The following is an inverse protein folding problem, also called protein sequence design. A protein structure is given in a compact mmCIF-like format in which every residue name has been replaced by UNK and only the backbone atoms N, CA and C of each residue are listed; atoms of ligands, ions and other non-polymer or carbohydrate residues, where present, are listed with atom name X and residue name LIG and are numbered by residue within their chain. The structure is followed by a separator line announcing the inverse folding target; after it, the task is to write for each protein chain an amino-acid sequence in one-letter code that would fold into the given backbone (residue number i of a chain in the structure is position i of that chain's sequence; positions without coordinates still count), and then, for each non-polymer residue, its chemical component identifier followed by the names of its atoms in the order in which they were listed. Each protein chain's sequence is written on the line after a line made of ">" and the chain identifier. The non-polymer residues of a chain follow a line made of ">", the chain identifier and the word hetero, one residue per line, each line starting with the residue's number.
data_IF_415183694550
#
_entry.id   IF_415183694550
#
_cell.length_a   1.000
_cell.length_b   1.000
_cell.length_c   1.000
_cell.angle_alpha   90.00
_cell.angle_beta   90.00
_cell.angle_gamma   90.00
#
_symmetry.space_group_name_H-M   'P 1'
#
loop_
_entity.id
_entity.type
_entity.pdbx_description
1 polymer ?
#
# COMPACT_ATOMS: atom_id res chain seq x y z
N UNK A 1 -11.30 -8.22 -16.59
CA UNK A 1 -10.57 -9.32 -15.45
C UNK A 1 -8.76 -9.65 -15.56
N UNK A 2 -8.89 -10.47 -16.19
CA UNK A 2 -7.05 -10.87 -16.33
C UNK A 2 -6.60 -9.52 -16.80
N UNK A 3 -6.93 -8.82 -17.40
CA UNK A 3 -6.20 -7.81 -18.06
C UNK A 3 -5.92 -6.58 -16.84
N UNK A 4 -6.27 -7.10 -15.61
CA UNK A 4 -5.68 -5.78 -14.29
C UNK A 4 -4.62 -6.86 -13.42
N UNK A 5 -4.77 -8.35 -13.45
CA UNK A 5 -3.57 -8.69 -12.60
C UNK A 5 -2.34 -8.67 -13.79
N UNK A 6 -2.58 -8.96 -15.00
CA UNK A 6 -1.50 -8.84 -15.97
C UNK A 6 -0.63 -7.24 -15.98
N UNK A 7 -1.28 -6.02 -15.97
CA UNK A 7 -1.00 -5.11 -15.89
C UNK A 7 0.03 -4.89 -14.60
N UNK A 8 -0.60 -5.67 -13.12
CA UNK A 8 0.11 -5.61 -12.11
C UNK A 8 1.33 -6.31 -12.18
N UNK A 9 1.57 -7.81 -12.85
CA UNK A 9 2.46 -8.55 -13.25
C UNK A 9 3.49 -7.58 -13.78
N UNK A 10 3.49 -6.73 -15.35
CA UNK A 10 3.92 -6.18 -15.79
C UNK A 10 4.66 -5.16 -14.98
N UNK A 11 4.19 -4.24 -14.12
CA UNK A 11 4.72 -3.23 -13.25
C UNK A 11 5.58 -3.91 -12.47
N UNK A 12 5.07 -4.76 -11.47
CA UNK A 12 6.39 -5.41 -11.04
C UNK A 12 7.50 -6.40 -11.16
N UNK A 13 7.46 -6.67 -12.66
CA UNK A 13 8.31 -6.88 -13.25
C UNK A 13 9.55 -6.28 -13.88
N UNK A 14 9.22 -5.03 -14.09
CA UNK A 14 9.63 -3.47 -14.36
C UNK A 14 10.27 -3.41 -13.35
N UNK A 15 11.53 -3.80 -12.89
CA UNK A 15 12.60 -3.62 -12.04
C UNK A 15 13.34 -2.38 -12.89
N UNK A 16 13.10 -1.07 -13.16
CA UNK A 16 13.32 0.00 -13.96
C UNK A 16 14.98 0.20 -12.67
N UNK A 17 15.68 0.91 -12.73
CA UNK A 17 16.91 1.44 -11.73
C UNK A 17 15.84 3.10 -11.34
N UNK A 18 14.95 2.35 -10.74
CA UNK A 18 14.52 3.77 -9.93
C UNK A 18 15.35 4.65 -9.50
N UNK A 19 16.18 5.41 -9.54
CA UNK A 19 16.99 6.47 -8.50
C UNK A 19 16.26 7.13 -7.68
N UNK A 20 14.96 6.98 -7.40
CA UNK A 20 14.00 8.41 -6.91
C UNK A 20 13.46 7.61 -5.66
N UNK A 21 13.99 8.14 -4.50
CA UNK A 21 13.36 8.19 -2.97
C UNK A 21 12.15 7.67 -3.03
N UNK A 22 11.68 6.92 -2.38
CA UNK A 22 10.56 6.97 -1.72
C UNK A 22 10.02 7.88 -0.88
N UNK A 23 8.83 8.77 -1.00
CA UNK A 23 8.20 9.51 0.07
C UNK A 23 8.52 9.23 1.08
N UNK A 24 9.16 9.91 2.04
CA UNK A 24 8.72 9.12 3.56
C UNK A 24 7.55 9.35 4.04
N UNK A 25 7.24 8.54 5.57
CA UNK A 25 5.90 7.95 6.10
C UNK A 25 5.70 9.71 6.06
N UNK A 26 4.06 9.62 6.51
CA UNK A 26 3.79 11.08 6.57
C UNK A 26 3.24 11.26 8.23
N UNK A 27 4.14 10.90 8.94
CA UNK A 27 4.15 10.51 10.41
C UNK A 27 5.63 10.69 11.39
N UNK A 28 5.33 11.38 12.12
CA UNK A 28 6.82 11.29 12.93
C UNK A 28 6.46 10.09 13.65
N UNK A 29 7.92 9.41 14.33
CA UNK A 29 8.04 7.86 15.02
C UNK A 29 7.30 8.42 16.47
N UNK A 30 7.92 9.37 16.68
CA UNK A 30 7.39 10.07 18.16
C UNK A 30 6.09 10.22 18.45
N UNK A 31 5.22 9.65 17.74
CA UNK A 31 3.63 9.97 17.14
C UNK A 31 2.92 8.63 18.47
N UNK A 32 1.88 8.68 18.55
CA UNK A 32 1.36 7.92 19.19
C UNK A 32 0.46 7.02 17.80
N UNK A 33 0.45 5.55 17.72
CA UNK A 33 0.34 4.77 16.91
C UNK A 33 -1.35 5.49 16.22
N UNK A 34 -2.39 5.53 16.87
CA UNK A 34 -3.69 5.76 16.66
C UNK A 34 -3.93 7.41 15.92
N UNK A 35 -2.50 8.73 16.12
CA UNK A 35 -2.02 9.62 15.35
C UNK A 35 -1.79 9.11 14.50
N UNK A 36 -0.84 8.44 14.04
CA UNK A 36 0.02 7.59 12.71
C UNK A 36 -0.83 6.78 12.11
N UNK A 37 -1.96 6.38 12.48
CA UNK A 37 -2.81 5.52 11.69
C UNK A 37 -3.78 6.80 10.95
N UNK A 38 -4.31 7.52 11.74
CA UNK A 38 -5.19 8.40 11.39
C UNK A 38 -4.43 9.65 10.42
N UNK A 39 -3.51 10.33 10.27
CA UNK A 39 -2.91 11.13 9.47
C UNK A 39 -2.30 10.04 8.24
N UNK A 40 -2.22 8.84 8.71
CA UNK A 40 -1.73 8.37 7.12
C UNK A 40 -2.64 7.98 6.60
N UNK A 41 -3.70 7.84 6.96
CA UNK A 41 -5.29 7.39 6.13
C UNK A 41 -5.80 8.45 5.44
N UNK A 42 -5.49 9.89 6.63
CA UNK A 42 -6.57 10.66 5.57
C UNK A 42 -5.44 11.29 4.39
N UNK A 43 -4.24 11.19 4.37
CA UNK A 43 -3.17 11.28 3.72
C UNK A 43 -3.47 10.48 2.13
N UNK A 44 -3.60 8.96 2.59
CA UNK A 44 -4.26 8.36 1.74
C UNK A 44 -4.99 8.75 1.03
N UNK A 45 -6.13 8.99 1.49
CA UNK A 45 -7.62 9.86 1.00
C UNK A 45 -7.49 10.66 -0.06
N UNK A 46 -7.05 11.61 0.55
CA UNK A 46 -6.44 12.78 0.22
C UNK A 46 -5.72 12.79 -1.37
N UNK A 47 -4.91 12.24 -1.09
CA UNK A 47 -4.16 11.55 -2.68
C UNK A 47 -4.51 10.71 -3.56
N UNK A 48 -5.98 9.46 -3.36
CA UNK A 48 -7.21 9.47 -4.10
C UNK A 48 -7.40 10.40 -5.15
N UNK A 49 -8.15 11.47 -3.62
CA UNK A 49 -9.01 12.62 -4.41
C UNK A 49 -8.37 13.61 -5.14
N UNK A 50 -7.05 13.77 -4.91
CA UNK A 50 -6.25 14.40 -5.80
C UNK A 50 -5.14 13.69 -7.40
N UNK A 51 -5.81 12.48 -7.30
CA UNK A 51 -5.63 11.37 -8.62
C UNK A 51 -4.33 11.03 -8.45
N UNK A 52 -3.54 11.38 -7.62
CA UNK A 52 -1.92 10.87 -7.16
C UNK A 52 -1.68 9.67 -6.95
N UNK A 53 -1.46 8.96 -8.35
CA UNK A 53 -1.52 7.27 -7.97
C UNK A 53 -0.39 6.86 -7.32
N UNK A 54 0.91 7.35 -7.41
CA UNK A 54 2.04 6.63 -6.81
C UNK A 54 2.04 7.18 -5.09
N UNK A 55 1.82 8.62 -4.80
CA UNK A 55 1.59 9.22 -3.75
C UNK A 55 0.59 8.62 -2.74
N UNK A 56 -0.59 7.78 -3.35
CA UNK A 56 -1.75 6.75 -2.83
C UNK A 56 -1.13 5.49 -2.35
N UNK A 57 -0.63 5.00 -3.49
CA UNK A 57 0.45 3.71 -3.22
C UNK A 57 1.10 3.81 -1.82
N UNK A 58 1.99 4.92 -2.14
CA UNK A 58 2.98 5.16 -1.05
C UNK A 58 2.14 4.73 0.46
N UNK A 59 1.07 5.40 0.66
CA UNK A 59 0.61 6.09 1.58
C UNK A 59 -0.27 4.64 2.65
N UNK A 60 -1.20 4.27 1.17
CA UNK A 60 -1.13 2.65 1.35
C UNK A 60 -0.25 1.66 2.14
N UNK A 61 0.91 1.64 1.81
CA UNK A 61 2.37 0.82 2.03
C UNK A 61 1.99 1.58 3.59
N UNK A 62 2.73 2.55 3.82
CA UNK A 62 3.10 2.99 4.66
C UNK A 62 1.79 2.35 6.14
N UNK A 63 0.35 2.70 5.79
CA UNK A 63 -0.40 2.22 6.76
C UNK A 63 -0.82 1.11 6.87
N UNK A 64 -0.50 0.03 5.85
CA UNK A 64 0.03 -1.34 5.66
C UNK A 64 0.50 -1.78 7.28
N UNK A 65 2.08 -1.08 6.65
CA UNK A 65 3.05 -1.31 7.55
C UNK A 65 3.15 -1.23 8.96
N UNK A 66 2.24 -0.09 9.15
CA UNK A 66 1.36 0.32 10.88
C UNK A 66 0.47 -1.10 10.84
N UNK A 67 -0.62 -1.88 9.80
CA UNK A 67 -1.27 -2.30 9.99
C UNK A 67 -0.93 -3.29 11.13
N UNK A 68 0.13 -3.69 10.26
CA UNK A 68 1.04 -5.15 10.40
C UNK A 68 2.05 -5.35 11.44
N UNK A 69 2.34 -4.20 11.90
CA UNK A 69 3.52 -4.18 13.18
C UNK A 69 3.33 -4.65 14.11
N UNK A 70 1.52 -4.89 14.61
CA UNK A 70 1.22 -5.59 15.85
C UNK A 70 -0.25 -5.63 15.84
N UNK A 71 -1.01 -6.61 17.03
CA UNK A 71 -2.03 -6.85 16.71
C UNK A 71 -2.77 -5.79 17.51
N UNK A 72 -2.20 -4.88 18.11
CA UNK A 72 -2.80 -3.94 19.00
C UNK A 72 -3.21 -2.88 18.02
N UNK A 73 -2.49 -2.81 17.01
CA UNK A 73 -2.71 -1.47 15.83
C UNK A 73 -3.76 -2.00 15.05
N UNK A 74 -3.23 -3.73 14.68
CA UNK A 74 -4.67 -4.42 13.88
C UNK A 74 -6.34 -3.74 14.29
N UNK A 75 -6.11 -4.17 15.43
CA UNK A 75 -7.68 -3.53 16.17
C UNK A 75 -8.14 -2.35 16.58
N UNK A 76 -6.81 -1.56 16.77
CA UNK A 76 -7.37 -0.15 16.24
C UNK A 76 -7.64 0.66 14.97
N UNK A 77 -6.76 0.00 14.10
CA UNK A 77 -6.94 0.47 12.60
C UNK A 77 -7.85 -0.17 11.76
N UNK A 78 -8.72 -1.69 12.35
CA UNK A 78 -10.33 -1.95 11.98
C UNK A 78 -11.17 -0.97 12.68
N UNK A 79 -11.36 -0.31 13.52
CA UNK A 79 -12.03 0.59 14.13
C UNK A 79 -12.10 1.62 12.86
N UNK A 80 -10.97 2.47 13.00
CA UNK A 80 -10.67 3.67 12.30
C UNK A 80 -10.88 4.01 11.00
N UNK A 81 -10.43 2.97 10.32
CA UNK A 81 -10.45 2.65 8.61
C UNK A 81 -11.51 1.81 8.35
N UNK A 82 -11.96 2.43 7.09
CA UNK A 82 -12.87 1.31 6.26
C UNK A 82 -12.32 0.40 6.09
N UNK A 83 -13.03 -1.21 6.13
CA UNK A 83 -13.08 -2.18 5.53
C UNK A 83 -11.99 -2.41 4.24
N UNK A 84 -12.72 -1.78 3.03
CA UNK A 84 -11.93 -1.01 1.78
C UNK A 84 -10.25 -1.11 1.91
N UNK A 85 -10.37 -0.02 2.70
CA UNK A 85 -8.70 0.77 2.94
C UNK A 85 -8.03 -0.10 4.00
N UNK A 86 -8.57 -0.93 4.90
CA UNK A 86 -7.75 -1.75 5.85
C UNK A 86 -7.34 -2.60 4.61
N UNK A 87 -7.75 -3.38 4.05
CA UNK A 87 -7.79 -4.50 3.07
C UNK A 87 -6.67 -4.18 2.14
N UNK A 88 -6.86 -2.75 1.24
CA UNK A 88 -5.83 -2.62 0.11
C UNK A 88 -5.03 -2.48 0.32
N UNK A 89 -4.72 -1.63 2.14
CA UNK A 89 -3.74 -1.19 2.95
C UNK A 89 -2.53 -2.51 3.36
N UNK A 90 -2.56 -3.64 4.16
CA UNK A 90 -2.14 -4.85 3.86
C UNK A 90 -1.98 -5.26 2.66
N UNK A 91 -2.53 -5.53 1.58
CA UNK A 91 -2.11 -6.09 0.21
C UNK A 91 -1.24 -5.28 0.00
N UNK A 92 -1.37 -3.38 -0.30
CA UNK A 92 -0.11 -2.75 -0.78
C UNK A 92 1.09 -2.94 -0.32
N UNK A 93 0.93 -3.15 1.34
CA UNK A 93 2.00 -3.34 2.25
C UNK A 93 3.19 -4.36 1.78
N UNK A 94 2.44 -5.97 1.60
CA UNK A 94 2.96 -7.12 1.60
C UNK A 94 3.39 -7.11 0.24
N UNK A 95 2.73 -7.03 -0.97
CA UNK A 95 3.15 -6.58 -2.76
C UNK A 95 4.46 -5.62 -2.39
N UNK A 96 5.04 -5.02 -1.80
CA UNK A 96 5.69 -4.12 -2.17
C UNK A 96 6.94 -3.75 -1.08
N UNK A 97 6.55 -4.61 -0.24
CA UNK A 97 7.48 -4.91 1.35
C UNK A 97 9.25 -5.84 0.61
N UNK A 98 9.78 -5.78 0.10
CA UNK A 98 10.65 -6.72 -0.48
C UNK A 98 11.64 -5.41 -0.78
N UNK A 99 10.46 -4.66 -1.94
CA UNK A 99 11.32 -3.08 -2.60
C UNK A 99 10.56 -2.41 -2.12
N UNK A 100 10.17 -1.39 -1.25
CA UNK A 100 9.20 -0.64 -1.20
C UNK A 100 9.72 0.79 -2.29
N UNK A 101 10.61 1.43 -3.19
CA UNK A 101 10.65 2.28 -3.68
C UNK A 101 10.54 1.42 -5.01
N UNK A 102 9.93 0.62 -5.62
CA UNK A 102 9.42 -0.30 -6.44
C UNK A 102 7.77 0.88 -6.86
N UNK A 103 7.13 1.34 -5.80
CA UNK A 103 6.07 1.78 -6.13
C UNK A 103 6.35 3.27 -6.79
N UNK A 104 7.21 3.49 -6.94
CA UNK A 104 8.09 4.62 -7.58
C UNK A 104 7.96 4.60 -8.91
N UNK A 105 8.32 3.09 -9.24
CA UNK A 105 8.28 2.67 -11.03
C UNK A 105 7.16 2.32 -11.33
N UNK A 106 5.94 2.07 -10.85
CA UNK A 106 5.03 1.50 -11.14
C UNK A 106 4.95 2.37 -12.17
N UNK A 107 3.63 2.11 -13.43
CA UNK A 107 3.24 2.98 -14.53
C UNK A 107 1.54 2.65 -14.45
N UNK A 108 1.31 1.75 -14.06
CA UNK A 108 -0.14 1.42 -13.99
C UNK A 108 -1.20 0.77 -12.97
N UNK A 109 -0.51 0.18 -11.57
CA UNK A 109 -0.91 -0.23 -11.05
C UNK A 109 -1.56 1.15 -9.75
N UNK A 110 -2.97 0.52 -9.95
CA UNK A 110 -3.67 1.46 -8.40
C UNK A 110 -3.83 0.67 -7.54
N UNK A 111 -4.44 1.51 -6.20
CA UNK A 111 -5.11 0.76 -5.54
C UNK A 111 -6.24 -0.37 -5.41
N UNK A 112 -7.28 0.09 -6.98
CA UNK A 112 -8.41 -0.39 -7.30
C UNK A 112 -7.69 -1.89 -7.57
N UNK A 113 -7.08 -1.84 -8.19
CA UNK A 113 -6.20 -3.02 -8.89
C UNK A 113 -5.67 -3.93 -7.88
N UNK A 114 -5.00 -3.66 -6.86
CA UNK A 114 -4.45 -4.51 -6.06
C UNK A 114 -5.57 -5.13 -4.67
N UNK A 115 -7.06 -4.07 -5.22
CA UNK A 115 -8.00 -4.70 -3.93
C UNK A 115 -8.62 -5.77 -4.91
N UNK A 116 -8.68 -5.67 -6.15
CA UNK A 116 -9.48 -6.62 -7.25
C UNK A 116 -8.57 -7.82 -7.17
N UNK A 117 -7.62 -7.82 -6.58
CA UNK A 117 -6.64 -9.48 -7.46
C UNK A 117 -7.59 -10.13 -6.32
N UNK A 118 -7.59 -11.18 -6.96
CA UNK A 118 -7.89 -12.77 -6.37
C UNK A 118 -7.19 -13.31 -5.05
N UNK A 119 -7.65 -14.35 -4.27
CA UNK A 119 -6.93 -14.47 -3.49
C UNK A 119 -4.70 -15.06 -3.80
N UNK A 120 -5.32 -16.46 -5.41
CA UNK A 120 -4.45 -16.58 -5.85
C UNK A 120 -3.59 -16.20 -6.43
N UNK A 121 -4.16 -14.75 -6.94
CA UNK A 121 -3.37 -14.02 -7.71
C UNK A 121 -2.19 -13.07 -6.73
N UNK A 122 -2.83 -12.30 -6.11
CA UNK A 122 -2.41 -11.63 -4.65
C UNK A 122 -1.31 -13.07 -4.15
N UNK A 123 -1.92 -14.10 -3.51
CA UNK A 123 -0.62 -15.16 -3.05
C UNK A 123 0.77 -15.36 -3.97
N UNK A 124 0.39 -14.97 -5.15
CA UNK A 124 1.56 -15.13 -6.33
C UNK A 124 2.30 -13.91 -5.96
N UNK A 125 2.28 -13.01 -6.09
CA UNK A 125 3.03 -12.02 -5.92
C UNK A 125 3.61 -11.49 -4.62
N UNK A 126 3.33 -11.79 -3.32
CA UNK A 126 3.82 -11.82 -2.12
C UNK A 126 4.97 -12.92 -2.08
N UNK A 127 5.81 -12.77 -0.72
CA UNK A 127 6.60 -13.96 -0.25
C UNK A 127 5.88 -14.41 0.90
N UNK A 128 5.91 -15.33 1.17
CA UNK A 128 5.25 -16.43 1.97
C UNK A 128 6.16 -16.33 3.28
N UNK A 129 5.92 -15.98 3.86
CA UNK A 129 7.24 -16.33 5.27
C UNK A 129 6.39 -17.20 6.43
#
# INVERSE_FOLDING_TARGET
>A
MVENFQRVCEDLSNIGQVNIELMGPPYNETMDDKSKISITYKCLLRAQRLKQRKTALTYAFYLGKLIESCLIIQKLAKKDISDHYYQTAIRTYYIFEINSFQIMGTQEITLSMIRRLTSQQYHSLIIEI
#
